data_IF_346444987271
#
_entry.id   IF_346444987271
#
_cell.length_a   1.000
_cell.length_b   1.000
_cell.length_c   1.000
_cell.angle_alpha   90.00
_cell.angle_beta   90.00
_cell.angle_gamma   90.00
#
_symmetry.space_group_name_H-M   'P 1'
#
loop_
_entity.id
_entity.type
_entity.pdbx_description
1 polymer ?
#
# COMPACT_ATOMS: atom_id res chain seq x y z
N UNK A 1 9.96 7.42 24.42
CA UNK A 1 8.35 6.54 24.44
C UNK A 1 8.82 5.52 25.24
N UNK A 2 7.23 5.23 25.90
CA UNK A 2 7.43 4.56 27.02
C UNK A 2 7.45 3.43 26.50
N UNK A 3 8.09 2.46 26.90
CA UNK A 3 7.77 0.75 26.68
C UNK A 3 6.22 0.47 27.17
N UNK A 4 6.02 -0.01 26.01
CA UNK A 4 4.22 -1.35 26.30
C UNK A 4 4.70 -2.21 27.08
N UNK A 5 4.02 -2.58 27.88
CA UNK A 5 3.60 -4.05 28.32
C UNK A 5 3.36 -5.30 27.30
N UNK A 6 3.28 -6.21 27.58
CA UNK A 6 3.02 -7.24 26.79
C UNK A 6 4.00 -8.05 26.03
N UNK A 7 3.73 -8.73 24.86
CA UNK A 7 4.13 -9.29 23.68
C UNK A 7 3.76 -8.96 22.42
N UNK A 8 4.80 -8.86 20.67
CA UNK A 8 4.11 -8.77 20.15
C UNK A 8 3.27 -10.10 19.88
N UNK A 9 2.57 -9.84 18.74
CA UNK A 9 0.95 -10.88 18.34
C UNK A 9 1.71 -11.79 17.72
N UNK A 10 2.39 -11.22 16.75
CA UNK A 10 3.54 -11.81 15.35
C UNK A 10 3.87 -12.90 16.35
N UNK A 11 4.45 -13.26 17.61
CA UNK A 11 5.00 -14.41 18.27
C UNK A 11 4.19 -15.19 18.54
N UNK A 12 3.14 -15.03 18.59
CA UNK A 12 1.85 -15.87 19.46
C UNK A 12 0.97 -16.48 18.11
N UNK A 13 0.69 -15.52 16.94
CA UNK A 13 -0.61 -15.32 16.18
C UNK A 13 -0.70 -16.74 15.58
N UNK A 14 0.44 -17.77 14.44
CA UNK A 14 0.18 -18.60 14.14
C UNK A 14 -0.14 -20.05 15.38
N UNK A 15 0.09 -19.73 16.50
CA UNK A 15 -0.46 -20.56 17.49
C UNK A 15 -1.62 -20.56 18.09
N UNK A 16 -2.51 -19.22 17.97
CA UNK A 16 -3.76 -19.21 18.45
C UNK A 16 -5.06 -20.32 17.97
N UNK A 17 -5.83 -20.19 18.48
CA UNK A 17 -6.85 -20.88 18.32
C UNK A 17 -7.73 -19.91 17.37
N UNK A 18 -8.80 -19.84 16.81
CA UNK A 18 -9.90 -19.54 15.78
C UNK A 18 -10.77 -18.72 16.92
N UNK A 19 -11.24 -19.02 17.92
CA UNK A 19 -11.72 -18.01 18.80
C UNK A 19 -10.89 -16.79 19.30
N UNK A 20 -9.52 -17.56 19.73
CA UNK A 20 -8.47 -16.61 20.26
C UNK A 20 -8.33 -14.91 19.13
N UNK A 21 -8.38 -15.55 18.09
CA UNK A 21 -7.75 -15.08 16.70
C UNK A 21 -9.21 -13.94 16.58
N UNK A 22 -10.00 -14.65 16.78
CA UNK A 22 -11.44 -13.66 16.41
C UNK A 22 -11.56 -12.64 17.28
N UNK A 23 -11.65 -12.98 19.43
CA UNK A 23 -11.05 -12.26 19.52
C UNK A 23 -10.11 -10.94 20.05
N UNK A 24 -8.75 -10.94 19.39
CA UNK A 24 -7.72 -9.81 19.01
C UNK A 24 -8.39 -9.15 17.88
N UNK A 25 -9.06 -9.75 16.62
CA UNK A 25 -9.55 -8.75 15.71
C UNK A 25 -10.85 -8.02 16.14
N UNK A 26 -11.34 -8.45 16.84
CA UNK A 26 -12.80 -7.51 17.28
C UNK A 26 -12.38 -6.36 18.31
N UNK A 27 -11.01 -6.61 19.00
CA UNK A 27 -10.33 -5.75 19.70
C UNK A 27 -9.96 -4.53 18.70
N UNK A 28 -9.14 -4.71 17.98
CA UNK A 28 -8.24 -4.32 16.69
C UNK A 28 -9.42 -3.32 16.33
N UNK A 29 -10.52 -4.06 15.74
CA UNK A 29 -11.46 -3.12 15.08
C UNK A 29 -12.24 -1.95 15.86
N UNK A 30 -12.30 -2.35 17.19
CA UNK A 30 -12.97 -1.50 18.15
C UNK A 30 -12.55 -0.52 18.53
N UNK A 31 -10.83 -0.55 18.68
CA UNK A 31 -9.81 0.09 18.74
C UNK A 31 -10.17 1.17 17.22
N UNK A 32 -9.68 0.88 15.88
CA UNK A 32 -10.13 1.23 15.07
C UNK A 32 -11.08 2.66 14.74
N UNK A 33 -11.93 1.90 15.64
CA UNK A 33 -13.60 2.53 15.58
C UNK A 33 -13.31 3.75 16.83
N UNK A 34 -12.61 3.59 17.60
CA UNK A 34 -12.23 4.65 18.47
C UNK A 34 -11.08 6.11 18.31
N UNK A 35 -10.36 5.04 17.67
CA UNK A 35 -9.42 6.03 16.93
C UNK A 35 -10.27 6.92 15.35
N UNK A 36 -11.25 6.58 14.83
CA UNK A 36 -12.12 7.03 13.75
C UNK A 36 -13.27 8.20 14.23
N UNK A 37 -13.29 7.65 15.53
CA UNK A 37 -14.39 8.94 16.22
C UNK A 37 -13.51 9.95 16.73
N UNK A 38 -12.37 10.17 16.78
CA UNK A 38 -11.69 11.14 17.11
C UNK A 38 -12.08 12.35 15.84
N UNK A 39 -12.45 13.80 16.34
CA UNK A 39 -13.40 14.73 15.63
C UNK A 39 -11.15 15.39 15.22
N UNK A 40 -11.10 15.37 13.95
CA UNK A 40 -9.71 16.00 13.46
C UNK A 40 -10.05 17.35 12.54
N UNK A 41 -9.81 18.21 12.40
CA UNK A 41 -10.13 19.10 11.43
C UNK A 41 -9.44 19.35 10.23
N UNK A 42 -7.91 18.64 10.29
CA UNK A 42 -7.54 19.17 8.72
C UNK A 42 -7.18 17.29 8.26
N UNK A 43 -6.49 17.23 7.53
CA UNK A 43 -5.79 16.25 7.01
C UNK A 43 -3.98 16.81 7.18
N UNK A 44 -3.37 15.72 7.04
CA UNK A 44 -1.56 15.51 7.26
C UNK A 44 -1.30 15.06 8.59
N UNK A 45 -0.35 15.51 8.96
CA UNK A 45 0.37 14.59 10.22
C UNK A 45 0.24 15.51 11.82
N UNK A 46 -0.28 14.64 12.61
CA UNK A 46 -0.03 15.30 14.31
C UNK A 46 0.84 15.61 14.72
N UNK A 47 1.08 16.80 15.12
CA UNK A 47 2.09 16.82 16.09
C UNK A 47 1.93 17.93 17.60
N UNK A 48 2.45 17.60 18.64
CA UNK A 48 2.18 19.18 19.37
C UNK A 48 2.24 20.35 18.75
N UNK A 49 1.37 21.32 19.06
CA UNK A 49 2.04 22.74 18.42
C UNK A 49 3.19 23.24 18.97
N UNK A 50 3.84 22.93 19.99
CA UNK A 50 5.16 23.68 20.70
C UNK A 50 6.28 22.55 19.41
N UNK A 51 6.39 22.06 18.83
CA UNK A 51 7.49 21.76 18.37
C UNK A 51 7.07 22.22 16.82
N UNK A 52 6.43 22.59 16.41
CA UNK A 52 6.39 23.16 15.35
C UNK A 52 6.77 24.95 15.36
N UNK A 53 8.10 25.07 13.90
CA UNK A 53 8.27 26.00 14.13
C UNK A 53 7.09 27.42 13.96
N UNK A 54 7.27 28.12 14.68
CA UNK A 54 6.06 29.26 14.57
C UNK A 54 5.85 29.36 13.12
N UNK A 55 6.24 29.42 11.61
CA UNK A 55 5.80 30.17 10.78
C UNK A 55 5.74 28.40 9.75
N UNK A 56 5.36 27.62 10.41
CA UNK A 56 5.08 26.37 9.93
C UNK A 56 3.53 26.37 9.90
N UNK A 57 2.69 26.05 8.75
CA UNK A 57 0.84 26.10 8.61
C UNK A 57 0.77 24.44 9.48
N UNK A 58 -0.18 25.36 10.17
CA UNK A 58 -1.08 24.45 10.95
C UNK A 58 -2.35 24.28 11.22
N UNK A 59 -3.25 23.57 11.87
CA UNK A 59 -4.51 23.97 12.38
C UNK A 59 -4.99 23.19 13.65
N UNK A 60 -5.20 23.47 14.16
CA UNK A 60 -5.30 23.56 16.08
C UNK A 60 -6.30 22.75 16.01
N UNK A 61 -6.31 21.12 16.93
CA UNK A 61 -7.22 20.48 17.04
C UNK A 61 -7.51 21.18 18.61
N UNK A 62 -8.93 21.22 18.37
CA UNK A 62 -9.93 21.76 19.70
C UNK A 62 -9.24 21.11 20.90
N UNK A 63 -9.43 21.44 21.87
CA UNK A 63 -9.37 21.63 23.51
C UNK A 63 -8.28 20.46 23.64
N UNK A 64 -6.83 20.64 23.09
CA UNK A 64 -5.89 19.66 23.35
C UNK A 64 -4.35 20.99 22.83
N UNK A 65 -3.32 20.24 22.99
CA UNK A 65 -2.17 20.65 23.38
C UNK A 65 -1.56 20.53 21.60
N UNK A 66 -2.60 19.38 21.22
CA UNK A 66 -1.98 19.03 19.16
C UNK A 66 -2.69 20.03 18.08
N UNK A 67 -1.77 20.37 17.22
CA UNK A 67 -2.54 20.57 15.58
C UNK A 67 -1.94 19.37 14.34
N UNK A 68 -2.58 19.71 14.02
CA UNK A 68 -2.40 19.15 12.07
C UNK A 68 -1.56 19.94 11.32
N UNK A 69 -0.38 19.55 10.79
CA UNK A 69 0.82 20.18 10.03
C UNK A 69 0.78 19.26 9.14
N UNK A 70 2.20 19.78 8.36
CA UNK A 70 2.66 19.32 7.15
C UNK A 70 2.44 17.49 7.55
N UNK A 71 2.38 16.96 6.43
CA UNK A 71 2.48 15.56 6.35
C UNK A 71 3.85 15.15 6.54
N UNK A 72 4.39 14.49 7.34
CA UNK A 72 5.78 13.28 7.98
C UNK A 72 5.50 12.29 7.21
N UNK A 73 4.55 12.10 6.19
CA UNK A 73 5.38 10.66 5.87
C UNK A 73 7.13 10.87 4.84
N UNK A 74 7.21 9.78 4.71
CA UNK A 74 8.95 9.65 4.33
C UNK A 74 8.86 10.25 2.38
N UNK A 75 7.87 9.38 2.22
CA UNK A 75 7.38 10.17 0.51
C UNK A 75 6.89 11.75 0.46
N UNK A 76 6.94 12.58 1.39
CA UNK A 76 6.81 13.91 0.79
C UNK A 76 8.39 14.40 1.34
N UNK A 77 9.26 13.66 1.42
CA UNK A 77 10.58 14.38 2.23
C UNK A 77 11.99 13.42 1.73
N UNK A 78 11.67 12.31 1.09
CA UNK A 78 12.61 11.73 0.65
C UNK A 78 13.33 12.03 -0.72
N UNK A 79 14.40 11.95 -0.63
CA UNK A 79 15.87 13.00 -1.55
C UNK A 79 15.53 14.04 -1.39
N UNK A 80 15.60 14.20 -2.96
CA UNK A 80 15.48 15.99 -3.25
C UNK A 80 14.05 16.89 -2.65
N UNK A 81 12.80 16.13 -2.92
CA UNK A 81 11.67 16.41 -2.19
C UNK A 81 11.79 17.53 -1.12
N UNK A 82 12.68 17.04 0.08
CA UNK A 82 12.27 18.09 1.32
C UNK A 82 13.40 19.56 1.19
N UNK A 83 13.64 19.06 -0.34
CA UNK A 83 14.04 20.90 -1.04
C UNK A 83 13.24 21.29 -1.34
N UNK A 84 11.95 21.13 -1.82
CA UNK A 84 10.60 21.76 -2.34
C UNK A 84 10.04 22.47 -1.73
N UNK A 85 9.88 23.48 -2.41
CA UNK A 85 8.82 24.53 -1.46
C UNK A 85 7.25 24.27 -2.34
N UNK A 86 6.86 23.13 -1.81
CA UNK A 86 5.58 23.01 -1.89
C UNK A 86 4.46 22.53 -1.01
N UNK A 87 2.94 22.60 -1.48
CA UNK A 87 2.48 22.51 -0.11
C UNK A 87 2.22 21.20 0.49
N UNK A 88 2.87 20.91 1.46
CA UNK A 88 2.89 19.74 2.19
C UNK A 88 1.89 19.67 3.49
N UNK A 89 0.89 20.43 3.29
CA UNK A 89 -0.03 20.51 4.11
C UNK A 89 0.17 21.23 5.00
N UNK A 90 -1.12 21.39 6.21
CA UNK A 90 -2.09 20.11 6.45
C UNK A 90 -3.39 21.19 5.72
N UNK A 91 -4.11 19.93 5.09
CA UNK A 91 -4.93 20.46 4.18
C UNK A 91 -6.36 20.36 4.59
N UNK A 92 -7.18 21.27 4.90
CA UNK A 92 -8.58 21.53 5.33
C UNK A 92 -9.78 21.44 4.21
N UNK A 93 -9.39 21.52 2.58
CA UNK A 93 -10.01 20.70 1.66
C UNK A 93 -9.68 19.56 1.20
N UNK A 94 -10.63 18.56 0.93
CA UNK A 94 -10.25 17.28 0.64
C UNK A 94 -10.05 17.29 -0.70
N UNK A 95 -10.42 18.21 -1.75
CA UNK A 95 -9.59 18.46 -3.07
C UNK A 95 -7.78 18.22 -3.03
N UNK A 96 -7.64 19.88 -1.83
CA UNK A 96 -6.33 19.48 -1.73
C UNK A 96 -5.12 18.13 -1.44
N UNK A 97 -5.96 17.74 -0.57
CA UNK A 97 -5.54 16.07 -0.47
C UNK A 97 -5.18 15.43 -1.40
N UNK A 98 -6.60 15.19 -2.06
CA UNK A 98 -5.93 14.59 -3.67
C UNK A 98 -5.00 15.24 -4.22
N UNK A 99 -4.83 16.21 -4.54
CA UNK A 99 -4.04 16.90 -5.43
C UNK A 99 -2.48 17.35 -5.50
N UNK A 100 -2.18 17.58 -3.87
CA UNK A 100 -0.92 17.98 -3.52
C UNK A 100 0.26 17.21 -3.54
N UNK A 101 -0.45 15.45 -3.44
CA UNK A 101 0.53 14.29 -3.14
C UNK A 101 1.45 14.73 -5.04
N UNK A 102 0.07 14.97 -5.73
CA UNK A 102 0.60 14.81 -7.26
C UNK A 102 1.51 16.17 -7.73
N UNK A 103 1.30 17.05 -7.26
CA UNK A 103 1.55 18.73 -7.34
C UNK A 103 3.37 18.47 -6.87
N UNK A 104 3.14 18.01 -5.65
CA UNK A 104 4.60 17.60 -5.38
C UNK A 104 5.48 16.49 -6.41
N UNK A 105 4.86 15.98 -6.63
CA UNK A 105 5.84 15.10 -7.84
C UNK A 105 5.76 15.21 -9.45
N UNK A 106 4.84 16.23 -9.61
CA UNK A 106 4.91 17.41 -10.64
C UNK A 106 5.89 18.02 -10.38
N UNK A 107 6.29 19.26 -9.43
CA UNK A 107 7.34 19.91 -9.38
C UNK A 107 8.39 19.24 -9.11
N UNK A 108 8.96 18.06 -8.80
CA UNK A 108 10.18 17.22 -8.76
C UNK A 108 10.77 16.72 -9.77
N UNK A 109 9.48 16.38 -10.82
CA UNK A 109 10.26 15.36 -11.61
C UNK A 109 10.39 16.54 -13.00
N UNK A 110 9.41 17.84 -13.14
CA UNK A 110 10.12 19.41 -13.35
C UNK A 110 11.35 19.51 -13.15
N UNK A 111 11.52 19.86 -12.19
CA UNK A 111 13.06 19.77 -11.53
C UNK A 111 14.48 19.14 -11.62
N UNK A 112 14.09 18.00 -11.12
CA UNK A 112 15.05 16.74 -11.35
C UNK A 112 14.90 15.41 -11.88
N UNK A 113 13.73 15.10 -12.64
CA UNK A 113 13.30 14.56 -13.46
C UNK A 113 14.15 14.42 -14.37
N UNK A 114 15.23 12.74 -14.65
CA UNK A 114 15.79 12.37 -15.51
C UNK A 114 15.45 10.73 -16.00
N UNK A 115 15.44 10.40 -17.17
CA UNK A 115 15.27 9.13 -18.05
C UNK A 115 16.00 8.09 -16.58
N UNK A 116 16.00 7.03 -16.10
CA UNK A 116 16.22 6.01 -15.36
C UNK A 116 15.12 5.08 -15.91
N UNK A 117 15.94 3.35 -15.27
CA UNK A 117 15.26 2.32 -15.31
C UNK A 117 14.30 2.25 -14.50
N UNK A 118 13.05 1.51 -14.83
CA UNK A 118 12.73 1.27 -13.59
C UNK A 118 13.41 0.63 -12.29
N UNK A 119 12.96 0.89 -10.84
CA UNK A 119 13.82 0.70 -9.94
C UNK A 119 13.70 -0.84 -9.50
N UNK A 120 12.63 -1.88 -9.70
CA UNK A 120 12.29 -2.95 -9.76
C UNK A 120 12.89 -3.32 -10.94
N UNK A 121 14.27 -3.79 -10.96
CA UNK A 121 14.68 -5.00 -11.98
C UNK A 121 14.31 -5.73 -12.78
N UNK A 122 13.89 -6.63 -12.11
CA UNK A 122 12.71 -7.38 -12.90
C UNK A 122 11.65 -7.37 -13.46
N UNK A 123 11.33 -5.43 -13.77
CA UNK A 123 9.98 -5.47 -14.49
C UNK A 123 11.10 -4.61 -15.72
N UNK A 124 12.44 -4.56 -16.10
CA UNK A 124 13.22 -4.27 -17.37
C UNK A 124 12.87 -4.60 -18.22
N UNK A 125 12.93 -6.14 -18.23
CA UNK A 125 12.56 -6.97 -19.36
C UNK A 125 11.66 -6.50 -20.50
N UNK A 126 10.14 -6.78 -19.52
CA UNK A 126 8.76 -5.95 -19.63
C UNK A 126 8.65 -4.60 -20.52
N UNK A 127 9.89 -4.24 -19.94
CA UNK A 127 10.05 -2.29 -20.51
C UNK A 127 11.08 -2.07 -21.84
N UNK A 128 11.78 -3.81 -22.15
CA UNK A 128 12.62 -3.84 -23.86
C UNK A 128 14.07 -3.30 -22.86
N UNK A 129 14.48 -2.60 -21.66
CA UNK A 129 15.55 -2.54 -21.11
C UNK A 129 15.53 -1.04 -21.70
N UNK A 130 14.71 -0.97 -21.71
CA UNK A 130 14.77 1.18 -21.87
C UNK A 130 14.63 2.08 -20.98
N UNK A 131 15.40 3.11 -20.61
CA UNK A 131 15.06 4.13 -19.84
C UNK A 131 13.75 4.88 -20.24
N UNK A 132 12.91 4.82 -18.87
CA UNK A 132 11.46 5.77 -19.18
C UNK A 132 11.80 7.07 -18.94
N UNK A 133 11.08 7.73 -20.00
CA UNK A 133 11.18 8.67 -20.08
C UNK A 133 10.06 9.53 -18.53
N UNK A 134 10.65 10.90 -17.73
CA UNK A 134 9.85 11.08 -16.69
C UNK A 134 8.88 11.79 -18.14
N UNK A 135 8.94 12.73 -18.95
CA UNK A 135 7.68 13.49 -19.62
C UNK A 135 6.49 12.51 -19.50
N UNK A 136 6.46 11.28 -19.70
CA UNK A 136 5.24 10.38 -19.94
C UNK A 136 4.45 10.75 -18.35
N UNK A 137 5.17 10.58 -17.38
CA UNK A 137 4.88 10.66 -16.34
C UNK A 137 4.37 12.31 -15.68
N UNK A 138 4.85 12.84 -16.55
CA UNK A 138 4.53 14.14 -16.24
C UNK A 138 3.21 14.44 -16.88
N UNK A 139 2.89 13.80 -17.86
CA UNK A 139 1.69 13.34 -18.67
C UNK A 139 0.68 13.12 -17.90
N UNK A 140 1.09 12.11 -17.23
CA UNK A 140 0.24 11.37 -16.65
C UNK A 140 -0.78 12.12 -15.26
N UNK A 141 0.66 12.58 -14.28
CA UNK A 141 -0.07 13.46 -13.51
C UNK A 141 -0.53 14.73 -13.76
N UNK A 142 -0.02 15.45 -14.96
CA UNK A 142 -1.16 16.27 -15.42
C UNK A 142 -2.86 16.12 -15.71
N UNK A 143 -2.85 14.55 -16.23
CA UNK A 143 -3.70 14.09 -16.55
C UNK A 143 -4.82 13.91 -15.41
N UNK A 144 -3.94 13.24 -14.18
CA UNK A 144 -4.87 13.22 -12.87
C UNK A 144 -5.16 14.26 -12.27
N UNK A 145 -4.61 15.30 -12.30
CA UNK A 145 -5.04 16.60 -11.93
C UNK A 145 -6.37 17.27 -12.24
N UNK A 146 -6.50 16.83 -13.56
CA UNK A 146 -7.88 17.02 -14.18
C UNK A 146 -9.00 16.69 -13.95
N UNK A 147 -9.10 15.18 -13.28
CA UNK A 147 -9.99 14.12 -12.97
C UNK A 147 -9.76 14.18 -11.23
N UNK A 148 -8.70 14.73 -10.72
CA UNK A 148 -8.63 14.57 -9.21
C UNK A 148 -10.33 15.62 -8.18
N UNK A 149 -10.71 16.51 -8.92
CA UNK A 149 -11.89 17.36 -8.47
C UNK A 149 -12.71 16.15 -8.34
N UNK A 150 -12.98 15.28 -9.50
CA UNK A 150 -14.51 14.32 -9.97
C UNK A 150 -14.29 13.34 -8.81
N UNK A 151 -13.46 12.93 -8.20
CA UNK A 151 -13.10 11.57 -8.01
C UNK A 151 -13.68 11.79 -6.13
N UNK A 152 -13.70 12.86 -5.66
CA UNK A 152 -14.53 13.26 -4.41
C UNK A 152 -16.05 13.02 -4.40
N UNK A 153 -16.26 11.51 -3.21
CA UNK A 153 -17.47 10.97 -2.76
C UNK A 153 -18.06 12.06 -2.31
N UNK A 154 -19.86 11.83 -1.82
CA UNK A 154 -20.36 12.35 -0.79
C UNK A 154 -19.37 12.90 0.58
N UNK A 155 -20.22 14.31 0.68
CA UNK A 155 -19.85 14.84 2.05
C UNK A 155 -19.27 13.65 3.26
N UNK A 156 -20.22 12.67 3.03
CA UNK A 156 -19.65 11.64 4.22
C UNK A 156 -18.79 11.15 4.94
N UNK A 157 -17.65 10.58 3.56
CA UNK A 157 -16.46 10.25 3.39
C UNK A 157 -15.64 11.11 3.34
N UNK A 158 -15.63 12.52 3.27
CA UNK A 158 -14.56 13.51 3.66
C UNK A 158 -14.17 14.00 4.85
N UNK A 159 -14.79 13.18 5.84
CA UNK A 159 -13.98 13.78 7.23
C UNK A 159 -12.69 13.03 7.47
N UNK A 160 -12.07 14.30 8.13
CA UNK A 160 -10.37 13.30 8.02
C UNK A 160 -10.07 12.43 9.26
N UNK A 161 -9.50 11.53 9.12
CA UNK A 161 -9.66 10.05 10.19
C UNK A 161 -8.14 9.80 10.34
N UNK A 162 -7.43 9.58 11.67
CA UNK A 162 -6.27 8.88 11.88
C UNK A 162 -6.43 7.42 11.04
N UNK A 163 -5.39 6.69 10.91
CA UNK A 163 -5.33 5.34 10.46
C UNK A 163 -3.53 5.02 10.72
N UNK A 164 -3.50 3.85 11.81
CA UNK A 164 -2.47 3.44 11.78
C UNK A 164 -1.74 2.71 10.13
N UNK A 165 -0.62 2.63 9.86
CA UNK A 165 -0.03 2.88 8.50
C UNK A 165 0.54 1.25 8.59
N UNK A 166 1.00 0.86 8.94
CA UNK A 166 1.17 -0.68 9.34
C UNK A 166 0.63 -1.63 10.46
N UNK A 167 -0.65 -1.94 10.32
CA UNK A 167 -1.07 -2.85 11.61
C UNK A 167 -0.82 -4.76 11.07
N UNK A 168 0.47 -4.85 11.03
CA UNK A 168 1.12 -6.26 10.67
C UNK A 168 1.08 -6.40 12.41
N UNK A 169 1.02 -8.26 12.99
CA UNK A 169 1.09 -8.37 14.07
C UNK A 169 2.09 -8.27 14.88
N UNK A 170 3.46 -8.32 14.43
CA UNK A 170 4.87 -7.76 15.33
C UNK A 170 4.15 -5.87 16.09
N UNK A 171 3.46 -5.26 15.03
CA UNK A 171 3.14 -3.71 15.66
C UNK A 171 2.30 -4.19 16.42
N UNK A 172 1.45 -5.09 16.93
CA UNK A 172 0.40 -4.93 18.10
C UNK A 172 0.56 -5.64 18.89
N UNK A 173 0.34 -5.34 20.30
CA UNK A 173 0.99 -5.44 21.63
C UNK A 173 -0.11 -6.15 22.57
N UNK A 174 -0.36 -7.48 22.95
CA UNK A 174 -1.30 -8.07 23.48
C UNK A 174 -0.33 -8.73 25.03
N UNK A 175 -1.67 -8.69 25.85
CA UNK A 175 -1.16 -9.24 27.28
C UNK A 175 -1.14 -11.12 26.83
N UNK A 176 -0.71 -11.59 28.57
CA UNK A 176 -1.05 -12.96 28.11
C UNK A 176 -2.44 -13.60 27.92
N UNK A 177 -3.67 -12.73 28.46
CA UNK A 177 -4.87 -13.23 28.27
C UNK A 177 -5.56 -12.74 26.68
N UNK A 178 -4.79 -12.17 25.90
CA UNK A 178 -4.76 -11.55 24.48
C UNK A 178 -5.61 -10.57 24.36
N UNK A 179 -5.74 -9.55 25.46
CA UNK A 179 -6.14 -8.03 25.23
C UNK A 179 -4.73 -7.33 24.51
N UNK A 180 -5.23 -6.31 23.59
CA UNK A 180 -4.72 -5.21 23.14
C UNK A 180 -4.21 -4.24 24.06
N UNK A 181 -3.02 -4.32 24.40
CA UNK A 181 -2.30 -3.07 25.25
C UNK A 181 -1.99 -2.12 24.76
N UNK A 182 -1.53 -2.73 23.34
CA UNK A 182 -0.91 -1.02 22.58
C UNK A 182 -0.64 -1.32 20.88
N UNK A 183 -0.27 -0.47 20.47
CA UNK A 183 -0.16 -0.19 18.99
C UNK A 183 0.89 0.89 19.11
N UNK A 184 2.19 0.21 17.95
CA UNK A 184 3.48 1.31 18.05
C UNK A 184 3.80 1.14 16.19
N UNK A 185 4.60 1.72 15.77
CA UNK A 185 4.98 2.20 14.49
C UNK A 185 3.83 3.02 14.33
N UNK A 186 3.44 4.11 14.87
CA UNK A 186 2.73 5.04 14.10
C UNK A 186 4.03 5.98 13.35
N UNK A 187 5.18 5.88 13.04
CA UNK A 187 5.65 6.64 12.12
C UNK A 187 4.95 6.98 10.77
N UNK A 188 5.02 7.87 10.20
CA UNK A 188 4.65 8.02 9.13
C UNK A 188 3.36 7.49 8.84
N UNK A 189 2.18 7.91 10.47
CA UNK A 189 0.73 8.12 10.41
C UNK A 189 0.20 9.27 9.64
N UNK A 190 -0.75 9.46 8.74
CA UNK A 190 -1.25 10.36 8.34
C UNK A 190 -2.91 10.47 8.94
N UNK A 191 -3.26 12.21 9.10
CA UNK A 191 -4.60 11.76 8.94
C UNK A 191 -5.18 12.19 7.34
N UNK A 192 -6.57 11.44 6.96
CA UNK A 192 -7.22 11.31 5.50
C UNK A 192 -8.21 11.59 5.86
N UNK A 193 -9.16 12.18 4.76
CA UNK A 193 -10.25 11.91 4.49
C UNK A 193 -10.68 10.54 4.35
N UNK A 194 -11.52 9.96 5.16
CA UNK A 194 -12.15 8.43 5.33
C UNK A 194 -12.28 7.65 4.48
N UNK A 195 -12.57 8.15 3.14
CA UNK A 195 -12.49 7.55 1.60
C UNK A 195 -11.46 7.16 0.89
N UNK A 196 -10.65 8.11 1.62
CA UNK A 196 -8.78 7.27 1.29
C UNK A 196 -8.18 6.53 2.38
N UNK A 197 -8.50 7.00 3.64
CA UNK A 197 -8.13 6.37 4.92
C UNK A 197 -9.02 4.66 4.79
N UNK A 198 -9.59 4.44 4.52
CA UNK A 198 -10.35 3.34 4.46
C UNK A 198 -10.29 1.93 3.74
N UNK A 199 -10.11 0.97 4.21
CA UNK A 199 -9.51 -0.39 3.81
C UNK A 199 -9.28 -1.78 4.74
N UNK A 200 -8.85 -2.57 4.35
CA UNK A 200 -8.21 -3.62 4.93
C UNK A 200 -6.80 -3.52 5.76
N UNK A 201 -6.08 -3.92 6.46
CA UNK A 201 -5.13 -4.07 6.91
C UNK A 201 -4.59 -4.81 5.93
N UNK A 202 -2.83 -4.99 5.26
CA UNK A 202 -2.41 -5.53 4.75
C UNK A 202 -2.03 -7.12 4.74
N UNK A 203 -1.80 -7.23 6.25
CA UNK A 203 -2.25 -8.78 6.91
C UNK A 203 -3.09 -9.43 6.79
N UNK A 204 -4.62 -8.93 6.89
CA UNK A 204 -5.60 -9.24 7.15
C UNK A 204 -6.74 -9.41 6.12
N UNK A 205 -6.32 -8.32 4.59
CA UNK A 205 -6.88 -8.48 3.63
C UNK A 205 -6.39 -9.77 2.53
N UNK A 206 -7.33 -10.65 1.97
CA UNK A 206 -7.20 -11.57 0.94
C UNK A 206 -7.37 -11.43 -0.53
N UNK A 207 -7.00 -10.63 -0.90
CA UNK A 207 -8.02 -9.86 -2.56
C UNK A 207 -7.49 -10.81 -3.29
N UNK A 208 -6.10 -11.41 -2.97
CA UNK A 208 -5.69 -12.18 -4.34
C UNK A 208 -6.76 -13.46 -4.11
N UNK A 209 -7.51 -13.73 -3.20
CA UNK A 209 -8.77 -15.37 -2.94
C UNK A 209 -9.90 -15.05 -3.64
N UNK A 210 -10.34 -15.06 -4.60
CA UNK A 210 -11.66 -14.79 -5.23
C UNK A 210 -12.97 -15.20 -4.46
N UNK A 211 -12.44 -16.37 -3.47
CA UNK A 211 -13.50 -16.66 -2.49
C UNK A 211 -14.04 -15.55 -1.36
N UNK A 212 -12.75 -15.41 -1.10
CA UNK A 212 -12.79 -13.69 -0.11
C UNK A 212 -13.20 -12.18 -0.50
N UNK A 213 -13.07 -12.00 -1.72
CA UNK A 213 -14.41 -11.16 -2.56
C UNK A 213 -15.66 -10.93 -2.28
N UNK A 214 -16.14 -12.32 -1.96
CA UNK A 214 -17.78 -12.21 -1.33
C UNK A 214 -17.60 -12.36 -0.15
N UNK A 215 -18.76 -11.12 0.39
CA UNK A 215 -18.73 -11.16 1.84
C UNK A 215 -19.97 -11.99 2.08
N UNK A 216 -19.44 -13.79 2.50
CA UNK A 216 -20.03 -14.71 2.90
C UNK A 216 -18.90 -15.47 3.80
N UNK A 217 -19.64 -16.12 4.67
CA UNK A 217 -18.91 -16.80 5.40
C UNK A 217 -18.06 -17.96 4.62
N UNK A 218 -16.83 -17.96 5.17
CA UNK A 218 -15.30 -19.26 4.44
C UNK A 218 -15.92 -20.63 4.90
N UNK A 219 -16.74 -21.43 4.11
CA UNK A 219 -16.67 -23.06 4.45
C UNK A 219 -15.23 -23.59 5.24
N UNK A 220 -15.37 -24.23 6.04
CA UNK A 220 -14.68 -25.58 6.99
C UNK A 220 -14.30 -26.32 5.82
N UNK A 221 -12.97 -25.95 6.09
CA UNK A 221 -11.99 -27.51 4.75
C UNK A 221 -12.22 -29.03 5.35
N UNK A 222 -12.81 -29.29 4.13
CA UNK A 222 -12.79 -31.12 4.16
C UNK A 222 -11.63 -31.11 4.01
N UNK A 223 -10.82 -32.47 5.28
CA UNK A 223 -9.66 -32.50 5.45
C UNK A 223 -9.09 -34.21 5.53
N UNK A 224 -10.33 -34.80 5.54
CA UNK A 224 -10.67 -35.82 5.34
C UNK A 224 -9.64 -37.46 4.37
N UNK A 225 -9.57 -36.79 3.13
CA UNK A 225 -8.68 -37.57 2.26
C UNK A 225 -7.41 -36.91 1.43
N UNK A 226 -6.83 -35.68 1.97
CA UNK A 226 -5.89 -34.94 2.29
C UNK A 226 -4.52 -35.52 2.93
N UNK A 227 -3.30 -35.15 1.64
CA UNK A 227 -2.02 -35.47 2.90
C UNK A 227 -1.88 -34.38 4.16
N UNK A 228 -0.69 -34.20 4.41
CA UNK A 228 0.02 -33.78 5.63
C UNK A 228 0.11 -32.13 5.51
N UNK A 229 0.33 -31.86 3.67
CA UNK A 229 1.06 -30.63 3.38
C UNK A 229 -0.32 -29.96 2.76
N UNK A 230 -1.24 -30.83 2.01
CA UNK A 230 -2.57 -30.52 1.71
C UNK A 230 -3.33 -29.47 2.40
N UNK A 231 -3.28 -30.78 3.74
CA UNK A 231 -4.06 -30.15 5.00
C UNK A 231 -3.38 -28.66 5.82
N UNK A 232 -1.54 -28.88 5.78
CA UNK A 232 -1.47 -27.43 6.09
C UNK A 232 -1.90 -26.30 4.94
N UNK A 233 -1.86 -26.37 4.28
CA UNK A 233 -2.25 -25.22 3.25
C UNK A 233 -3.70 -25.28 3.34
N UNK A 234 -4.64 -26.15 3.12
CA UNK A 234 -5.95 -25.83 3.18
C UNK A 234 -6.50 -25.08 4.47
N UNK A 235 -5.70 -25.38 5.79
CA UNK A 235 -5.67 -24.50 7.01
C UNK A 235 -5.34 -23.60 6.70
N UNK A 236 -4.36 -23.27 6.11
CA UNK A 236 -3.70 -21.51 6.06
C UNK A 236 -5.07 -20.90 5.19
N UNK A 237 -5.43 -21.11 4.24
CA UNK A 237 -5.78 -20.93 3.53
C UNK A 237 -7.44 -20.38 4.37
N UNK A 238 -8.02 -21.37 4.70
CA UNK A 238 -9.06 -21.08 5.99
C UNK A 238 -8.61 -20.06 6.83
N UNK A 239 -7.75 -19.96 7.26
CA UNK A 239 -7.48 -19.01 8.26
C UNK A 239 -7.38 -17.65 7.67
N UNK A 240 -6.69 -17.44 6.45
CA UNK A 240 -6.80 -16.12 6.03
C UNK A 240 -8.03 -15.77 5.86
N UNK A 241 -9.02 -16.22 4.67
CA UNK A 241 -10.45 -15.77 4.61
C UNK A 241 -11.46 -15.79 5.47
N UNK A 242 -11.06 -16.83 6.88
CA UNK A 242 -11.67 -16.30 7.93
C UNK A 242 -11.27 -15.22 9.00
N UNK A 243 -10.30 -14.82 8.40
CA UNK A 243 -9.49 -13.43 9.29
C UNK A 243 -10.09 -12.56 8.55
N UNK A 244 -9.95 -12.33 6.79
CA UNK A 244 -10.74 -11.03 6.64
C UNK A 244 -12.05 -11.19 6.41
N UNK A 245 -12.98 -12.19 6.68
CA UNK A 245 -14.40 -12.37 6.65
C UNK A 245 -14.53 -11.67 7.91
N UNK A 246 -14.45 -12.05 8.99
CA UNK A 246 -14.18 -11.54 10.48
C UNK A 246 -13.99 -10.12 10.43
N UNK A 247 -12.56 -9.69 10.12
CA UNK A 247 -12.48 -8.23 10.47
C UNK A 247 -13.59 -7.52 9.30
N UNK A 248 -14.23 -7.89 8.46
CA UNK A 248 -15.11 -7.41 7.75
C UNK A 248 -16.79 -7.00 8.37
N UNK A 249 -16.84 -8.34 8.82
CA UNK A 249 -18.18 -8.59 9.72
C UNK A 249 -18.19 -7.23 11.10
N UNK A 250 -16.76 -7.63 11.58
CA UNK A 250 -16.63 -6.67 13.19
C UNK A 250 -17.04 -5.33 12.65
N UNK A 251 -16.03 -4.64 11.32
CA UNK A 251 -16.11 -3.54 10.85
C UNK A 251 -17.52 -3.27 10.48
N UNK A 252 -17.97 -4.13 9.43
CA UNK A 252 -19.45 -3.53 9.58
C UNK A 252 -20.26 -3.18 10.86
N UNK A 253 -19.72 -4.04 11.57
CA UNK A 253 -20.97 -4.13 13.01
C UNK A 253 -20.69 -2.61 14.07
N UNK A 254 -18.88 -2.61 14.43
CA UNK A 254 -18.29 -1.84 15.10
C UNK A 254 -18.29 -0.10 14.45
N UNK A 255 -17.47 -0.34 13.51
CA UNK A 255 -17.34 0.50 12.32
C UNK A 255 -17.88 1.49 11.39
N UNK A 256 -18.80 1.06 11.39
CA UNK A 256 -20.03 1.19 9.87
C UNK A 256 -19.72 2.16 9.01
N UNK A 257 -19.04 3.81 9.73
CA UNK A 257 -18.78 4.76 8.58
C UNK A 257 -17.54 4.18 7.77
N UNK A 258 -16.17 3.10 8.37
CA UNK A 258 -15.29 2.78 7.93
C UNK A 258 -15.98 1.19 6.98
N UNK A 259 -16.92 0.78 6.81
CA UNK A 259 -17.20 -0.28 5.81
C UNK A 259 -17.88 0.19 4.98
N UNK A 260 -19.02 1.12 5.24
CA UNK A 260 -19.84 1.79 4.13
C UNK A 260 -18.79 2.84 3.33
N UNK A 261 -17.66 3.29 3.35
CA UNK A 261 -16.30 3.70 3.17
C UNK A 261 -15.65 2.67 1.77
N UNK A 262 -15.94 1.53 2.46
CA UNK A 262 -14.87 0.14 1.67
C UNK A 262 -15.64 0.16 0.86
N UNK A 263 -16.73 0.05 1.23
CA UNK A 263 -18.45 -0.67 0.56
C UNK A 263 -18.59 0.11 -1.70
N UNK A 264 -18.22 1.47 -0.59
CA UNK A 264 -17.95 1.93 -2.17
C UNK A 264 -17.36 1.63 -3.79
N UNK A 265 -18.49 1.27 -4.26
CA UNK A 265 -17.35 1.02 -5.86
C UNK A 265 -16.28 2.18 -6.41
N UNK A 266 -16.60 3.11 -6.17
CA UNK A 266 -15.17 4.23 -7.23
C UNK A 266 -14.21 4.33 -5.85
N UNK A 267 -14.29 3.91 -4.54
CA UNK A 267 -13.55 4.32 -3.36
C UNK A 267 -12.06 3.58 -3.92
N UNK A 268 -12.10 2.22 -4.38
CA UNK A 268 -11.09 1.66 -3.94
C UNK A 268 -9.92 1.98 -5.77
N UNK A 269 -10.38 2.49 -6.67
CA UNK A 269 -10.16 2.61 -7.94
C UNK A 269 -9.08 4.41 -7.32
N UNK A 270 -10.39 5.08 -6.64
CA UNK A 270 -9.97 6.26 -6.15
C UNK A 270 -8.63 6.28 -5.15
N UNK A 271 -8.40 5.46 -4.42
CA UNK A 271 -7.81 4.80 -3.46
C UNK A 271 -6.48 5.01 -4.38
N UNK A 272 -6.36 3.70 -5.31
CA UNK A 272 -5.06 3.64 -6.07
C UNK A 272 -4.65 4.72 -6.89
N UNK A 273 -5.95 5.25 -7.62
CA UNK A 273 -4.71 6.53 -8.84
C UNK A 273 -4.27 7.50 -7.55
N UNK A 274 -4.86 7.86 -6.48
CA UNK A 274 -4.22 8.75 -5.75
C UNK A 274 -3.17 8.12 -5.24
N UNK A 275 -2.82 6.64 -4.66
CA UNK A 275 -1.37 6.06 -4.27
C UNK A 275 -0.76 6.55 -5.76
N UNK A 276 -0.72 5.90 -6.82
CA UNK A 276 0.26 5.85 -7.77
C UNK A 276 0.11 7.05 -8.17
N UNK A 277 -0.18 8.25 -7.73
CA UNK A 277 -0.35 9.74 -8.07
C UNK A 277 0.55 10.46 -7.23
N UNK A 278 0.73 9.89 -6.23
CA UNK A 278 1.74 10.50 -5.08
C UNK A 278 2.80 10.19 -4.77
N UNK A 279 3.08 8.37 -5.00
CA UNK A 279 4.09 7.76 -5.60
C UNK A 279 5.63 8.42 -6.03
N UNK A 280 6.91 8.51 -5.37
CA UNK A 280 7.79 8.94 -6.23
C UNK A 280 8.00 7.97 -7.63
N UNK A 281 8.70 9.14 -8.31
CA UNK A 281 9.01 8.52 -9.88
C UNK A 281 10.35 7.50 -9.48
N UNK A 282 9.82 6.64 -9.87
CA UNK A 282 11.17 5.07 -9.82
C UNK A 282 11.03 4.71 -11.64
N UNK A 283 10.88 5.04 -12.44
CA UNK A 283 11.12 4.60 -13.92
C UNK A 283 10.03 3.74 -13.95
N UNK A 284 8.67 3.74 -13.44
CA UNK A 284 7.81 3.04 -14.20
C UNK A 284 6.54 3.64 -13.85
N UNK A 285 5.61 4.33 -15.22
CA UNK A 285 4.27 4.60 -15.22
C UNK A 285 3.33 3.83 -15.11
N UNK A 286 3.71 2.63 -15.88
CA UNK A 286 2.59 1.53 -16.40
C UNK A 286 1.02 1.46 -14.88
N UNK A 287 1.72 1.21 -13.39
CA UNK A 287 0.58 1.45 -12.79
C UNK A 287 -0.56 2.78 -12.84
N UNK A 288 0.22 3.85 -12.55
CA UNK A 288 -0.63 5.09 -12.42
C UNK A 288 -1.64 5.08 -13.88
N UNK A 289 -0.82 4.59 -15.03
CA UNK A 289 -1.45 4.40 -16.70
C UNK A 289 -2.64 3.09 -16.69
N UNK A 290 -2.36 2.45 -16.14
CA UNK A 290 -3.38 0.87 -15.80
C UNK A 290 -4.81 1.55 -14.98
N UNK A 291 -4.43 2.33 -13.73
CA UNK A 291 -5.60 2.80 -12.97
C UNK A 291 -6.32 3.92 -14.05
N UNK A 292 -5.99 4.82 -14.71
CA UNK A 292 -6.54 5.77 -15.61
C UNK A 292 -7.21 5.00 -16.62
N UNK A 293 -6.88 3.46 -17.25
CA UNK A 293 -7.72 2.83 -18.15
C UNK A 293 -9.15 2.43 -17.64
N UNK A 294 -8.69 1.88 -16.09
CA UNK A 294 -10.11 1.17 -15.64
C UNK A 294 -10.84 2.57 -15.13
N UNK A 295 -10.52 3.56 -14.60
CA UNK A 295 -10.84 4.73 -14.24
C UNK A 295 -11.69 5.63 -15.63
N UNK A 296 -11.24 5.30 -16.55
CA UNK A 296 -12.36 5.72 -17.78
C UNK A 296 -13.21 4.68 -18.35
N UNK A 297 -12.99 3.63 -17.65
CA UNK A 297 -13.66 2.19 -18.37
C UNK A 297 -14.78 2.45 -17.43
N UNK A 298 -14.83 2.94 -16.03
CA UNK A 298 -16.03 3.30 -15.07
C UNK A 298 -16.01 4.79 -14.60
N UNK A 299 -16.05 5.74 -15.58
CA UNK A 299 -16.05 7.26 -15.29
C UNK A 299 -17.71 7.95 -15.04
N UNK A 300 -18.52 6.94 -16.03
CA UNK A 300 -19.92 7.06 -15.67
C UNK A 300 -20.17 6.69 -13.72
N UNK A 301 -19.58 6.12 -13.09
CA UNK A 301 -19.69 6.06 -11.69
C UNK A 301 -19.08 7.63 -10.79
N UNK A 302 -18.61 7.75 -11.30
CA UNK A 302 -17.82 9.36 -10.95
C UNK A 302 -18.50 10.87 -11.48
N UNK A 303 -19.31 10.59 -12.60
CA UNK A 303 -19.33 11.96 -13.45
C UNK A 303 -20.50 11.58 -14.87
N UNK A 304 -21.67 12.44 -14.91
CA UNK A 304 -21.99 12.22 -15.87
C UNK A 304 -21.23 12.93 -17.01
N UNK A 305 -20.43 14.23 -16.75
CA UNK A 305 -19.69 14.85 -18.16
C UNK A 305 -18.32 13.83 -18.70
N UNK A 306 -18.50 13.83 -20.03
CA UNK A 306 -17.42 13.53 -21.01
C UNK A 306 -16.10 12.59 -19.83
N UNK A 307 -15.44 12.29 -19.61
CA UNK A 307 -14.05 11.67 -19.05
C UNK A 307 -12.97 12.71 -19.57
N UNK A 308 -12.07 13.11 -18.74
CA UNK A 308 -11.44 14.25 -19.50
C UNK A 308 -10.24 13.36 -20.18
N UNK A 309 -10.15 12.26 -20.02
CA UNK A 309 -9.03 11.49 -20.14
C UNK A 309 -9.20 10.33 -20.93
N UNK A 310 -8.57 10.19 -22.19
CA UNK A 310 -8.92 8.95 -22.75
C UNK A 310 -8.12 8.22 -23.87
N UNK A 311 -8.11 6.56 -24.31
CA UNK A 311 -7.09 6.18 -24.82
C UNK A 311 -7.59 4.88 -25.65
N UNK A 312 -7.23 5.07 -26.98
CA UNK A 312 -7.24 4.35 -28.10
C UNK A 312 -7.42 2.76 -27.18
N UNK A 313 -8.31 2.05 -27.82
CA UNK A 313 -8.09 0.43 -27.45
C UNK A 313 -7.00 0.21 -27.17
N UNK A 314 -6.10 0.14 -28.87
CA UNK A 314 -4.56 -0.33 -28.59
C UNK A 314 -4.08 0.00 -27.67
N UNK A 315 -4.24 0.90 -27.26
CA UNK A 315 -3.24 1.68 -26.04
C UNK A 315 -3.94 1.34 -24.75
N UNK A 316 -4.67 0.93 -24.75
CA UNK A 316 -5.57 0.34 -23.33
C UNK A 316 -5.11 -1.10 -23.03
N UNK A 317 -5.46 -1.77 -23.62
CA UNK A 317 -4.51 -3.01 -24.28
C UNK A 317 -3.40 -3.41 -23.77
N UNK A 318 -2.56 -2.84 -24.89
CA UNK A 318 -0.68 -2.64 -24.10
C UNK A 318 -0.69 -2.48 -22.76
N UNK A 319 -1.13 -1.16 -22.01
CA UNK A 319 -0.90 -0.97 -21.02
C UNK A 319 -1.44 -1.89 -20.08
N UNK A 320 -3.06 -2.65 -20.06
CA UNK A 320 -3.08 -3.73 -19.02
C UNK A 320 -2.35 -4.69 -19.28
N UNK A 321 -1.73 -5.16 -20.20
CA UNK A 321 -1.15 -5.84 -20.87
C UNK A 321 0.26 -6.09 -20.08
N UNK A 322 0.78 -4.77 -20.15
CA UNK A 322 2.13 -4.61 -19.16
C UNK A 322 1.84 -4.83 -17.79
N UNK A 323 0.70 -4.00 -17.09
CA UNK A 323 0.10 -4.31 -15.59
C UNK A 323 0.42 -5.82 -15.31
N UNK A 324 -0.04 -6.81 -16.30
CA UNK A 324 -0.21 -8.10 -15.91
C UNK A 324 0.57 -8.85 -16.10
N UNK A 325 1.64 -8.31 -16.86
CA UNK A 325 3.06 -8.66 -17.04
C UNK A 325 4.05 -8.75 -16.01
N UNK A 326 3.81 -7.48 -15.07
CA UNK A 326 4.51 -6.62 -13.85
C UNK A 326 3.84 -7.89 -12.57
N UNK A 327 2.13 -7.65 -12.85
CA UNK A 327 1.96 -8.55 -11.47
C UNK A 327 2.72 -9.99 -11.57
N UNK A 328 2.38 -10.59 -12.71
CA UNK A 328 3.40 -11.92 -12.36
C UNK A 328 4.46 -12.10 -12.35
N UNK A 329 5.38 -10.60 -12.43
CA UNK A 329 6.36 -10.80 -11.93
C UNK A 329 6.57 -10.71 -10.58
N UNK A 330 5.53 -9.81 -9.91
CA UNK A 330 5.47 -9.65 -8.16
C UNK A 330 5.43 -10.76 -7.75
N UNK A 331 4.38 -11.63 -8.52
CA UNK A 331 3.96 -12.89 -8.09
C UNK A 331 5.23 -14.10 -7.80
N UNK A 332 6.36 -13.93 -9.22
CA UNK A 332 7.31 -14.97 -8.92
C UNK A 332 8.34 -14.30 -8.25
N UNK A 333 9.25 -13.08 -7.66
CA UNK A 333 9.41 -12.07 -6.82
C UNK A 333 9.19 -12.73 -5.50
N UNK A 334 8.09 -12.87 -4.84
CA UNK A 334 7.35 -13.04 -3.89
C UNK A 334 7.71 -14.34 -3.73
N UNK A 335 7.69 -15.50 -4.40
CA UNK A 335 8.45 -17.21 -4.32
C UNK A 335 9.65 -17.35 -4.13
N UNK A 336 10.34 -15.95 -5.05
CA UNK A 336 11.74 -16.39 -4.89
C UNK A 336 12.62 -15.95 -3.32
N UNK A 337 11.71 -14.46 -2.64
CA UNK A 337 11.76 -13.95 -1.68
C UNK A 337 11.67 -15.09 -0.27
N UNK A 338 10.54 -15.46 -0.90
CA UNK A 338 10.45 -17.13 0.40
C UNK A 338 11.12 -17.85 -0.15
N UNK A 339 11.77 -18.42 -0.88
CA UNK A 339 12.55 -19.64 -1.28
C UNK A 339 13.89 -19.20 -0.68
N UNK A 340 14.45 -18.11 -0.47
CA UNK A 340 15.51 -17.31 0.01
C UNK A 340 15.41 -16.91 1.01
N UNK A 341 14.41 -16.96 1.80
CA UNK A 341 13.94 -16.33 3.43
C UNK A 341 14.63 -15.13 3.24
N UNK A 342 13.74 -13.93 2.85
CA UNK A 342 13.94 -12.92 3.03
C UNK A 342 12.56 -12.26 3.37
N UNK A 343 12.35 -11.16 3.42
CA UNK A 343 11.20 -10.15 3.07
C UNK A 343 11.51 -8.98 1.50
N UNK A 344 10.18 -8.77 1.81
CA UNK A 344 10.21 -7.67 0.50
C UNK A 344 11.32 -6.86 0.52
N UNK A 345 11.88 -6.11 1.97
CA UNK A 345 12.77 -5.25 2.03
C UNK A 345 14.04 -5.58 2.52
N UNK A 346 13.79 -7.36 1.69
CA UNK A 346 15.42 -7.83 1.83
C UNK A 346 16.17 -8.21 3.67
N UNK A 347 14.79 -7.75 4.07
CA UNK A 347 15.63 -8.34 5.72
C UNK A 347 15.37 -9.46 6.15
N UNK A 348 15.87 -10.36 6.56
CA UNK A 348 16.33 -11.62 7.29
C UNK A 348 17.03 -11.83 8.58
N UNK A 349 16.88 -12.85 9.69
CA UNK A 349 17.41 -12.92 11.02
C UNK A 349 19.17 -13.04 10.72
N UNK A 350 19.70 -12.89 11.52
CA UNK A 350 20.98 -12.48 11.97
C UNK A 350 22.01 -13.84 11.66
N UNK A 351 21.49 -14.60 12.26
CA UNK A 351 21.57 -16.25 12.43
C UNK A 351 21.15 -16.76 10.63
N UNK A 352 20.58 -16.36 10.14
CA UNK A 352 19.79 -16.70 8.42
C UNK A 352 20.91 -16.23 7.27
N UNK A 353 21.39 -15.26 7.89
CA UNK A 353 21.74 -14.17 7.28
C UNK A 353 23.02 -14.84 6.11
N UNK A 354 23.78 -15.46 6.63
CA UNK A 354 24.83 -16.04 5.55
C UNK A 354 23.93 -17.09 4.28
N UNK A 355 22.88 -17.83 4.97
CA UNK A 355 22.35 -19.18 3.94
C UNK A 355 21.80 -18.34 3.27
N UNK A 356 20.72 -17.12 4.05
CA UNK A 356 20.17 -15.93 2.61
C UNK A 356 20.91 -15.63 1.20
N UNK A 357 21.93 -15.35 1.81
CA UNK A 357 23.00 -14.71 0.89
C UNK A 357 23.45 -16.01 0.04
N UNK A 358 23.78 -17.22 0.44
CA UNK A 358 24.09 -18.98 -0.37
C UNK A 358 22.84 -19.17 -1.21
N UNK A 359 21.40 -19.14 -0.58
CA UNK A 359 20.24 -19.26 -1.54
C UNK A 359 20.65 -18.52 -2.69
N UNK A 360 20.40 -17.03 -2.58
CA UNK A 360 20.48 -15.92 -3.07
C UNK A 360 21.50 -16.06 -4.59
N UNK A 361 22.23 -16.34 -3.91
CA UNK A 361 23.56 -16.71 -4.77
C UNK A 361 23.47 -17.78 -6.26
N UNK A 362 22.61 -19.24 -5.50
CA UNK A 362 22.50 -20.31 -6.10
C UNK A 362 21.69 -20.44 -6.98
N UNK A 363 20.18 -19.20 -6.70
CA UNK A 363 19.22 -18.67 -7.56
C UNK A 363 19.64 -17.76 -8.28
N UNK A 364 20.39 -17.65 -8.39
CA UNK A 364 21.13 -16.57 -9.59
C UNK A 364 21.88 -17.71 -10.37
N UNK A 365 22.60 -18.39 -10.19
CA UNK A 365 23.44 -19.60 -11.19
C UNK A 365 22.06 -20.35 -11.71
N UNK A 366 21.29 -20.96 -11.02
CA UNK A 366 20.19 -21.95 -11.37
C UNK A 366 19.20 -20.75 -12.35
N UNK A 367 18.90 -19.61 -12.53
CA UNK A 367 18.01 -18.53 -13.19
C UNK A 367 19.25 -18.87 -14.59
N UNK A 368 20.16 -18.39 -14.30
CA UNK A 368 21.18 -17.72 -15.49
C UNK A 368 21.59 -19.38 -16.54
N UNK A 369 21.40 -20.85 -15.72
CA UNK A 369 21.32 -22.09 -16.29
C UNK A 369 20.21 -21.89 -17.12
N UNK A 370 19.13 -21.87 -16.56
CA UNK A 370 18.24 -21.99 -17.14
C UNK A 370 17.44 -21.75 -18.28
N UNK A 371 18.18 -20.30 -18.98
CA UNK A 371 17.89 -19.34 -20.09
C UNK A 371 18.51 -20.31 -21.30
N UNK A 372 18.07 -20.03 -22.17
CA UNK A 372 18.20 -20.47 -23.80
C UNK A 372 19.11 -19.90 -24.89
N UNK A 373 19.25 -18.24 -24.30
CA UNK A 373 19.84 -17.68 -25.38
C UNK A 373 20.87 -16.95 -24.36
N UNK A 374 22.55 -16.75 -25.51
CA UNK A 374 23.73 -15.98 -24.95
C UNK A 374 22.80 -14.75 -24.40
N UNK A 375 22.44 -13.70 -24.90
CA UNK A 375 21.44 -12.41 -25.04
C UNK A 375 20.46 -12.48 -23.76
N UNK A 376 19.64 -13.56 -23.31
CA UNK A 376 18.74 -13.67 -22.14
C UNK A 376 19.86 -13.54 -21.00
N UNK A 377 20.61 -14.60 -21.25
CA UNK A 377 21.80 -14.70 -20.28
C UNK A 377 22.64 -13.63 -20.01
N UNK A 378 22.96 -12.68 -21.41
CA UNK A 378 23.78 -11.33 -20.43
C UNK A 378 22.62 -10.26 -19.85
N UNK A 379 21.58 -10.36 -20.39
CA UNK A 379 20.71 -9.20 -19.98
C UNK A 379 20.10 -9.86 -18.56
N UNK A 380 19.57 -10.66 -18.12
CA UNK A 380 19.17 -10.94 -16.68
C UNK A 380 20.19 -11.19 -15.69
N UNK A 381 22.25 -11.45 -16.47
CA UNK A 381 22.90 -11.04 -15.13
C UNK A 381 22.96 -10.05 -15.05
N UNK A 382 23.05 -8.77 -15.95
CA UNK A 382 23.21 -7.81 -15.88
C UNK A 382 21.81 -7.15 -14.91
N UNK A 383 20.63 -7.27 -15.18
CA UNK A 383 19.55 -6.65 -14.60
C UNK A 383 19.18 -8.02 -13.03
N UNK A 384 20.11 -8.10 -12.37
CA UNK A 384 19.41 -9.78 -11.44
C UNK A 384 18.60 -9.11 -10.53
N UNK A 385 17.40 -8.95 -10.20
CA UNK A 385 16.70 -8.08 -9.04
C UNK A 385 17.23 -8.13 -7.69
N UNK A 386 18.05 -9.02 -7.51
CA UNK A 386 19.17 -8.81 -6.21
C UNK A 386 20.17 -8.89 -5.65
N UNK A 387 20.67 -8.03 -7.07
CA UNK A 387 21.97 -7.61 -7.20
C UNK A 387 22.26 -5.96 -6.58
N UNK A 388 23.03 -5.68 -5.81
CA UNK A 388 23.46 -4.41 -5.21
C UNK A 388 23.34 -3.66 -7.01
N UNK A 389 22.65 -2.74 -6.81
CA UNK A 389 22.85 -1.57 -7.96
C UNK A 389 22.88 0.12 -7.37
N UNK A 390 23.01 0.73 -8.51
CA UNK A 390 22.76 1.97 -8.27
C UNK A 390 21.52 2.58 -8.55
N UNK A 391 20.75 3.19 -7.24
CA UNK A 391 19.40 3.37 -7.46
C UNK A 391 18.90 4.81 -8.25
N UNK A 392 19.83 4.90 -9.04
CA UNK A 392 19.88 6.14 -9.86
C UNK A 392 20.18 6.15 -11.26
N UNK A 393 20.23 4.01 -11.74
CA UNK A 393 20.54 3.49 -12.91
C UNK A 393 19.58 3.66 -13.99
#
# INVERSE_FOLDING_TARGET
>A
MEELPGQPLGDRWFGLSDRERLKVLLQLVQLEAKIYAIQLPASGSIYYASDLPSDSPRVAVPDSDFCIGPDAALKWWFAERASLRVDCGPCADPIDVLRNPALKELAWLRKYGRPRFPFERAYRESMGYRLSDPSEHIESLESYLKIAPRLLPSNEFLRPVLRHPDLQPNNIFVSDDLEIVGLIDWQHAAVLPLFLAAGIPKFVQNYDDPESLHFRPPPTPDLEDLDEEEKADALHDFRRRHTHFFYLAFTQRFNEPHFRAMDQTTNMLTRLVFSHAGDPWEGNNIPLLADFVLLAKSWHEYSTDPCPISFSTAKSDSIMHLQSMQEEIDIQLKHIRNAISISIDGWTPSEEYEAACARARQMKVDGLASLDTDYEREMTDRHWPFDDHNEDE
#
